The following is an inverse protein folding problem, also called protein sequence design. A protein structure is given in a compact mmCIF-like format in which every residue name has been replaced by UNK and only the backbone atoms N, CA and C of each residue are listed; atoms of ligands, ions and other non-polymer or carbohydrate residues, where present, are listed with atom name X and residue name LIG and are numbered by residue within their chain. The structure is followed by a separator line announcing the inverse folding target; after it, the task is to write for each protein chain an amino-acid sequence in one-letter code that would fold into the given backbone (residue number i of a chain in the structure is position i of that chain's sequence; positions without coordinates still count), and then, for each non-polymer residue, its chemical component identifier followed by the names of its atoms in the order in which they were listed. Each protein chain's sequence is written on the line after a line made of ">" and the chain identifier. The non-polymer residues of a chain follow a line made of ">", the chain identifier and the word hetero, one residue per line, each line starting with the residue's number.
data_IF_564414541454
#
_entry.id   IF_564414541454
#
_cell.length_a   1.000
_cell.length_b   1.000
_cell.length_c   1.000
_cell.angle_alpha   90.00
_cell.angle_beta   90.00
_cell.angle_gamma   90.00
#
_symmetry.space_group_name_H-M   'P 1'
#
loop_
_entity.id
_entity.type
_entity.pdbx_description
1 polymer ?
#
# COMPACT_ATOMS: atom_id res chain seq x y z
N UNK A 1 66.02 -26.91 -17.26
CA UNK A 1 66.85 -28.11 -16.89
C UNK A 1 67.94 -27.64 -16.47
N UNK A 2 68.23 -27.85 -14.84
CA UNK A 2 67.61 -28.60 -13.95
C UNK A 2 67.44 -27.49 -12.80
N UNK A 3 66.34 -27.84 -12.05
CA UNK A 3 65.89 -28.77 -10.92
C UNK A 3 66.63 -28.06 -9.50
N UNK A 4 65.82 -27.83 -8.26
CA UNK A 4 64.98 -29.22 -7.56
C UNK A 4 64.66 -28.08 -6.24
N UNK A 5 63.69 -28.05 -5.66
CA UNK A 5 62.18 -29.28 -5.24
C UNK A 5 61.58 -28.48 -3.99
N UNK A 6 61.02 -29.76 -3.89
CA UNK A 6 59.87 -29.80 -2.91
C UNK A 6 60.48 -29.45 -1.36
N UNK A 7 59.27 -29.16 -0.56
CA UNK A 7 59.45 -29.45 0.64
C UNK A 7 58.04 -29.13 1.72
N UNK A 8 57.41 -29.32 1.49
CA UNK A 8 55.94 -30.03 2.58
C UNK A 8 56.10 -29.41 4.12
N UNK A 9 54.97 -29.06 5.01
CA UNK A 9 54.41 -28.81 6.49
C UNK A 9 53.46 -28.38 6.32
N UNK A 10 52.87 -28.72 7.50
CA UNK A 10 51.52 -29.40 7.23
C UNK A 10 50.09 -28.99 8.02
N UNK A 11 49.41 -30.03 7.78
CA UNK A 11 47.62 -29.98 7.96
C UNK A 11 47.37 -28.82 10.02
N UNK A 12 46.74 -28.64 10.32
CA UNK A 12 46.24 -28.40 11.07
C UNK A 12 44.41 -28.05 11.53
N UNK A 13 44.09 -29.54 11.60
CA UNK A 13 42.67 -29.78 11.84
C UNK A 13 42.02 -28.91 13.15
N UNK A 14 41.62 -27.81 13.42
CA UNK A 14 40.74 -27.77 14.62
C UNK A 14 39.39 -27.49 14.06
N UNK A 15 38.22 -28.81 14.76
CA UNK A 15 36.95 -29.33 15.10
C UNK A 15 36.55 -27.92 15.33
N UNK A 16 35.54 -27.60 15.18
CA UNK A 16 34.73 -26.08 15.91
C UNK A 16 33.06 -27.15 15.23
N UNK A 17 32.18 -27.23 16.53
CA UNK A 17 30.97 -27.56 16.54
C UNK A 17 29.85 -27.50 15.37
N UNK A 18 29.06 -28.23 15.37
CA UNK A 18 27.61 -28.13 14.34
C UNK A 18 26.40 -28.00 15.36
N UNK A 19 25.60 -26.54 15.33
CA UNK A 19 24.54 -26.33 15.59
C UNK A 19 23.91 -26.52 14.64
N UNK A 20 22.99 -27.38 14.81
CA UNK A 20 21.89 -28.53 14.24
C UNK A 20 20.65 -27.25 15.02
N UNK A 21 20.14 -26.75 13.34
CA UNK A 21 19.04 -26.14 13.39
C UNK A 21 18.14 -26.52 12.27
N UNK A 22 16.82 -27.31 12.79
CA UNK A 22 15.77 -28.07 12.55
C UNK A 22 15.20 -27.36 11.35
N UNK A 23 14.62 -27.58 10.04
CA UNK A 23 13.90 -26.59 9.42
C UNK A 23 12.34 -26.88 9.77
N UNK A 24 11.43 -26.33 9.88
CA UNK A 24 10.06 -27.33 10.47
C UNK A 24 9.08 -25.94 10.01
N UNK A 25 8.05 -25.74 9.16
CA UNK A 25 7.44 -25.03 8.78
C UNK A 25 6.95 -23.63 8.58
N UNK A 26 7.48 -23.35 7.43
CA UNK A 26 6.33 -22.20 6.77
C UNK A 26 6.01 -22.60 4.98
N UNK A 27 5.03 -22.78 4.83
CA UNK A 27 4.21 -23.07 3.70
C UNK A 27 2.70 -21.93 4.26
N UNK A 28 2.53 -21.27 3.14
CA UNK A 28 0.77 -20.74 3.44
C UNK A 28 0.30 -19.89 3.90
N UNK A 29 0.95 -18.49 3.04
CA UNK A 29 0.11 -17.21 3.19
C UNK A 29 0.50 -16.01 2.53
N UNK A 30 0.58 -15.75 0.97
CA UNK A 30 1.19 -14.90 0.08
C UNK A 30 0.22 -13.31 0.75
N UNK A 31 0.98 -12.65 0.20
CA UNK A 31 0.76 -11.35 0.89
C UNK A 31 0.73 -10.84 1.99
N UNK A 32 1.79 -10.50 2.80
CA UNK A 32 2.08 -9.71 3.84
C UNK A 32 3.83 -9.41 3.80
N UNK A 33 4.64 -8.75 2.97
CA UNK A 33 6.42 -8.54 3.30
C UNK A 33 6.60 -7.60 1.78
N UNK A 34 6.00 -7.13 1.74
CA UNK A 34 6.46 -5.69 0.89
C UNK A 34 5.38 -3.92 1.26
N UNK A 35 6.14 -3.60 2.40
CA UNK A 35 6.23 -2.02 2.46
C UNK A 35 5.49 -1.62 3.21
N UNK A 36 5.23 -2.19 4.49
CA UNK A 36 4.67 -1.17 5.50
C UNK A 36 5.35 -0.34 6.27
N UNK A 37 7.21 -0.46 6.03
CA UNK A 37 7.84 -0.32 6.51
C UNK A 37 9.12 1.06 5.98
N UNK A 38 8.04 1.91 5.86
CA UNK A 38 8.66 3.15 4.65
C UNK A 38 7.97 4.30 5.87
N UNK A 39 6.08 4.10 6.38
CA UNK A 39 5.36 4.49 7.45
C UNK A 39 5.47 4.93 8.79
N UNK A 40 6.46 3.78 9.42
CA UNK A 40 6.49 3.98 10.79
C UNK A 40 7.95 4.73 11.36
N UNK A 41 7.82 5.76 11.78
CA UNK A 41 8.66 6.86 12.18
C UNK A 41 7.97 7.29 13.47
N UNK A 42 8.39 7.31 14.52
CA UNK A 42 8.67 8.12 15.54
C UNK A 42 7.00 7.92 16.33
N UNK A 43 7.21 7.24 17.64
CA UNK A 43 5.96 7.47 19.19
C UNK A 43 6.94 6.82 19.86
N UNK A 44 7.63 7.63 20.76
CA UNK A 44 8.06 8.13 22.02
C UNK A 44 7.44 7.81 22.89
N UNK A 45 7.47 6.32 23.77
CA UNK A 45 6.57 5.51 25.01
C UNK A 45 7.49 6.87 25.76
N UNK A 46 6.01 7.42 26.40
CA UNK A 46 6.84 7.79 28.18
C UNK A 46 5.90 7.15 29.06
N UNK A 47 6.81 5.84 29.96
CA UNK A 47 5.82 5.18 30.68
C UNK A 47 6.00 5.80 32.30
N UNK A 48 5.34 6.25 32.58
CA UNK A 48 4.74 6.50 34.38
C UNK A 48 3.99 5.73 34.98
N UNK A 49 5.11 5.52 36.00
CA UNK A 49 5.03 4.32 37.15
C UNK A 49 4.36 5.40 37.83
N UNK A 50 3.39 4.99 38.82
CA UNK A 50 3.12 5.62 40.59
C UNK A 50 2.05 3.97 40.63
N UNK A 51 3.22 3.92 42.27
CA UNK A 51 2.91 2.53 43.56
C UNK A 51 1.93 3.26 44.02
N UNK A 52 1.05 2.57 44.50
CA UNK A 52 0.26 2.84 45.90
C UNK A 52 -0.16 1.30 46.40
N UNK A 53 -0.01 0.46 46.88
CA UNK A 53 -0.69 0.43 48.14
C UNK A 53 -1.92 -0.44 48.30
N UNK A 54 -2.03 -1.75 48.97
CA UNK A 54 -3.06 -2.18 49.39
C UNK A 54 -3.80 -2.27 50.75
N UNK A 55 -5.22 -1.91 50.52
CA UNK A 55 -6.03 -1.97 51.28
C UNK A 55 -6.93 -2.81 51.68
N UNK A 56 -7.05 -4.39 51.97
CA UNK A 56 -8.33 -5.28 52.37
C UNK A 56 -9.46 -4.55 52.92
N UNK A 57 -10.74 -4.09 52.85
CA UNK A 57 -11.86 -4.50 54.01
C UNK A 57 -13.11 -4.48 53.31
N UNK A 58 -13.36 -5.93 53.62
CA UNK A 58 -14.61 -6.41 53.49
C UNK A 58 -15.70 -5.23 54.65
N UNK A 59 -16.83 -5.53 53.74
CA UNK A 59 -18.22 -5.25 54.47
C UNK A 59 -18.98 -4.06 54.12
N UNK A 60 -20.55 -4.21 54.01
CA UNK A 60 -21.58 -3.06 54.04
C UNK A 60 -21.94 -2.41 53.52
N UNK A 61 -22.59 -2.50 52.40
CA UNK A 61 -23.75 -1.62 52.19
C UNK A 61 -24.84 -2.03 50.93
N UNK A 62 -25.59 -2.84 51.14
CA UNK A 62 -26.70 -3.16 50.79
C UNK A 62 -27.30 -1.80 50.03
N UNK A 63 -27.19 -0.96 49.21
CA UNK A 63 -27.70 0.40 48.72
C UNK A 63 -27.72 0.68 47.26
N UNK A 64 -28.64 0.60 46.82
CA UNK A 64 -28.74 0.78 45.07
C UNK A 64 -28.33 0.44 44.02
N UNK A 65 -28.24 -1.31 43.64
CA UNK A 65 -28.76 -1.45 42.44
C UNK A 65 -29.48 -0.67 41.51
N UNK A 66 -28.92 0.72 41.35
CA UNK A 66 -29.32 1.64 40.07
C UNK A 66 -29.38 0.50 39.12
N UNK A 67 -30.10 0.34 38.66
CA UNK A 67 -30.62 -0.59 37.18
C UNK A 67 -29.51 1.12 36.09
N UNK A 68 -28.44 1.48 36.04
CA UNK A 68 -28.02 2.26 35.24
C UNK A 68 -28.56 1.34 33.65
N UNK A 69 -29.68 2.10 33.15
CA UNK A 69 -30.00 1.46 32.14
C UNK A 69 -29.02 2.05 31.49
N UNK A 70 -28.37 1.41 30.48
CA UNK A 70 -27.26 1.77 29.29
C UNK A 70 -27.60 3.28 28.13
N UNK A 71 -27.85 4.52 28.75
CA UNK A 71 -28.05 5.66 27.57
C UNK A 71 -28.54 4.25 26.49
N UNK A 72 -29.21 5.20 26.02
CA UNK A 72 -29.47 4.38 24.64
C UNK A 72 -28.63 5.11 23.31
N UNK A 73 -28.05 3.79 22.50
CA UNK A 73 -26.73 3.98 22.34
C UNK A 73 -26.46 5.23 21.21
N UNK A 74 -27.70 5.50 20.40
CA UNK A 74 -27.78 7.23 19.82
C UNK A 74 -27.22 8.19 20.56
N UNK A 75 -28.31 8.12 22.06
CA UNK A 75 -28.40 9.65 23.01
C UNK A 75 -26.78 9.55 23.76
N UNK A 76 -25.54 8.08 23.77
CA UNK A 76 -24.72 8.34 24.33
C UNK A 76 -23.60 8.66 23.18
N UNK A 77 -23.80 7.99 21.57
CA UNK A 77 -23.28 8.91 20.79
C UNK A 77 -23.24 9.94 20.45
N UNK A 78 -24.05 10.72 20.10
CA UNK A 78 -24.73 12.27 20.49
C UNK A 78 -23.94 13.14 21.53
N UNK A 79 -24.09 13.14 22.86
CA UNK A 79 -23.30 13.14 23.64
C UNK A 79 -21.77 13.25 23.62
N UNK A 80 -21.08 11.97 23.12
CA UNK A 80 -19.60 11.73 23.39
C UNK A 80 -19.01 12.28 21.90
N UNK A 81 -20.26 12.81 20.57
CA UNK A 81 -19.52 13.36 19.24
C UNK A 81 -19.30 14.80 19.14
N UNK A 82 -19.96 15.32 19.76
CA UNK A 82 -20.05 16.58 20.26
C UNK A 82 -19.22 16.95 21.76
N UNK A 83 -18.32 16.33 22.07
CA UNK A 83 -17.87 16.44 23.51
C UNK A 83 -16.74 17.68 23.14
N UNK A 84 -15.87 17.94 23.88
CA UNK A 84 -14.74 18.91 23.83
C UNK A 84 -13.99 17.85 23.83
N UNK A 85 -14.10 16.82 24.38
CA UNK A 85 -12.74 15.50 25.12
C UNK A 85 -12.69 15.24 23.60
N UNK A 86 -11.35 15.29 23.10
CA UNK A 86 -10.84 14.74 21.95
C UNK A 86 -11.27 13.09 22.23
N UNK A 87 -10.90 12.73 23.08
CA UNK A 87 -10.94 10.82 23.21
C UNK A 87 -12.29 10.40 23.35
N UNK A 88 -13.35 11.26 23.67
CA UNK A 88 -14.97 11.19 23.59
C UNK A 88 -14.81 10.62 21.91
N UNK A 89 -14.44 11.64 20.97
CA UNK A 89 -15.05 11.72 19.30
C UNK A 89 -14.73 10.59 18.96
N UNK A 90 -12.68 10.45 19.56
CA UNK A 90 -12.35 9.08 18.87
C UNK A 90 -13.29 7.83 19.19
N UNK A 91 -13.65 7.65 20.43
CA UNK A 91 -14.24 6.66 21.12
C UNK A 91 -15.86 6.50 20.23
N UNK A 92 -16.49 7.33 19.69
CA UNK A 92 -17.45 7.51 18.90
C UNK A 92 -16.93 6.30 17.26
N UNK A 93 -16.02 7.48 16.50
CA UNK A 93 -15.31 6.87 15.81
C UNK A 93 -15.16 5.48 15.65
N UNK A 94 -14.35 5.01 16.39
CA UNK A 94 -14.17 3.90 16.69
C UNK A 94 -15.68 2.60 16.89
N UNK A 95 -16.15 3.14 17.22
CA UNK A 95 -18.07 2.85 17.52
C UNK A 95 -18.89 2.64 16.60
N UNK A 96 -18.50 3.18 15.62
CA UNK A 96 -19.67 3.93 14.55
C UNK A 96 -20.53 2.32 14.03
N UNK A 97 -19.54 1.11 13.86
CA UNK A 97 -20.25 0.42 13.44
C UNK A 97 -21.03 -0.38 14.47
N UNK A 98 -20.33 -0.87 15.18
CA UNK A 98 -21.61 -1.33 16.17
C UNK A 98 -22.77 -0.76 16.62
N UNK A 99 -22.71 0.74 16.79
CA UNK A 99 -23.88 1.72 17.10
C UNK A 99 -24.84 1.44 15.90
N UNK A 100 -24.48 1.56 14.56
CA UNK A 100 -25.11 1.30 13.25
C UNK A 100 -25.87 -0.20 13.63
N UNK A 101 -24.83 -1.03 13.48
CA UNK A 101 -25.46 -2.37 13.63
C UNK A 101 -27.18 -2.52 14.99
N UNK A 102 -26.84 -1.92 15.98
CA UNK A 102 -27.73 -1.80 17.07
C UNK A 102 -28.91 -1.13 16.63
N UNK A 103 -29.01 -0.43 15.71
CA UNK A 103 -30.10 0.59 15.52
C UNK A 103 -31.00 0.50 13.70
N UNK A 104 -30.06 -0.36 13.08
CA UNK A 104 -30.51 -0.61 11.46
C UNK A 104 -31.84 -0.35 11.44
N UNK A 105 -32.51 -1.14 12.60
CA UNK A 105 -34.30 -0.75 11.92
C UNK A 105 -34.84 0.40 12.45
N UNK A 106 -34.34 1.43 12.63
CA UNK A 106 -34.71 3.01 12.94
C UNK A 106 -34.11 3.86 12.37
N UNK A 107 -35.12 4.57 10.87
CA UNK A 107 -34.40 5.44 10.30
C UNK A 107 -34.20 6.63 11.10
N UNK A 108 -34.30 7.13 11.78
CA UNK A 108 -34.14 7.89 12.60
C UNK A 108 -32.98 7.98 13.62
N UNK A 109 -32.92 7.15 13.97
CA UNK A 109 -31.62 6.22 14.86
C UNK A 109 -30.52 6.55 13.46
N UNK A 110 -30.52 5.35 12.60
CA UNK A 110 -29.71 5.96 11.53
C UNK A 110 -29.25 7.09 10.86
N UNK A 111 -29.95 8.15 11.05
CA UNK A 111 -29.80 9.30 10.56
C UNK A 111 -29.08 10.26 11.67
N UNK A 112 -29.24 10.12 13.41
CA UNK A 112 -28.64 10.15 13.70
C UNK A 112 -26.95 10.10 14.17
N UNK A 113 -27.02 8.58 13.99
CA UNK A 113 -25.46 7.79 13.47
C UNK A 113 -24.70 8.64 12.17
N UNK A 114 -25.42 8.81 11.30
CA UNK A 114 -24.66 9.32 10.05
C UNK A 114 -24.74 11.01 9.99
N UNK A 115 -25.16 11.70 11.18
CA UNK A 115 -25.10 13.14 11.62
C UNK A 115 -23.80 13.31 11.90
N UNK A 116 -23.62 12.26 13.25
CA UNK A 116 -22.21 12.14 13.84
C UNK A 116 -21.24 11.77 12.98
N UNK A 117 -21.45 10.58 11.93
CA UNK A 117 -20.47 10.33 11.29
C UNK A 117 -19.90 11.64 10.57
N UNK A 118 -21.02 12.35 10.01
CA UNK A 118 -20.85 13.72 8.95
C UNK A 118 -20.07 14.68 10.02
N UNK A 119 -20.17 14.88 11.72
CA UNK A 119 -19.47 15.60 12.22
C UNK A 119 -18.15 15.34 12.51
N UNK A 120 -17.49 13.98 13.06
CA UNK A 120 -16.26 13.73 13.14
C UNK A 120 -15.44 13.79 11.90
N UNK A 121 -16.14 13.42 10.19
CA UNK A 121 -15.07 13.30 9.35
C UNK A 121 -15.10 15.41 8.99
N UNK A 122 -15.17 16.25 10.01
CA UNK A 122 -15.11 17.74 10.10
C UNK A 122 -14.46 18.17 11.15
N UNK A 123 -14.09 17.06 12.09
CA UNK A 123 -13.25 17.16 13.56
C UNK A 123 -12.09 18.14 13.16
N UNK A 124 -11.69 18.95 13.94
CA UNK A 124 -10.20 19.81 13.77
C UNK A 124 -9.45 19.10 14.54
N UNK A 125 -9.29 17.58 15.60
CA UNK A 125 -8.10 17.04 15.40
C UNK A 125 -7.68 16.02 14.48
N UNK A 126 -7.15 16.26 14.37
CA UNK A 126 -6.35 14.73 13.19
C UNK A 126 -5.92 13.67 13.79
N UNK A 127 -6.24 13.13 14.71
CA UNK A 127 -6.73 12.13 15.93
C UNK A 127 -7.81 11.50 15.57
N UNK A 128 -8.76 12.30 15.30
CA UNK A 128 -10.19 11.86 15.92
C UNK A 128 -10.04 11.75 13.73
N UNK A 129 -9.78 12.07 12.84
CA UNK A 129 -9.84 11.55 11.82
C UNK A 129 -9.28 10.48 10.99
N UNK A 130 -8.29 10.52 11.76
CA UNK A 130 -7.50 9.39 11.47
C UNK A 130 -8.11 7.91 12.23
N UNK A 131 -8.56 7.97 13.46
CA UNK A 131 -9.51 6.97 14.02
C UNK A 131 -10.69 7.17 13.29
N UNK A 132 -11.23 8.15 12.96
CA UNK A 132 -12.59 7.33 11.50
C UNK A 132 -12.05 6.94 10.37
N UNK A 133 -10.92 7.07 9.88
CA UNK A 133 -10.27 6.45 8.45
C UNK A 133 -10.47 4.92 8.82
N UNK A 134 -9.74 4.81 9.81
CA UNK A 134 -9.44 3.51 10.04
C UNK A 134 -10.40 2.76 10.35
N UNK A 135 -11.55 3.27 10.68
CA UNK A 135 -13.13 2.49 10.40
C UNK A 135 -13.52 2.68 9.36
N UNK A 136 -13.55 3.69 8.45
CA UNK A 136 -14.17 3.30 7.55
C UNK A 136 -14.15 1.85 6.18
N UNK A 137 -13.31 1.09 6.08
CA UNK A 137 -13.25 -0.05 5.64
C UNK A 137 -14.48 -0.82 6.12
N UNK A 138 -14.85 -1.26 7.36
CA UNK A 138 -15.55 -1.82 8.38
C UNK A 138 -17.06 -1.63 8.30
N UNK A 139 -17.22 0.40 8.34
CA UNK A 139 -18.04 1.15 7.63
C UNK A 139 -18.76 0.66 6.34
N UNK A 140 -18.03 0.34 5.38
CA UNK A 140 -18.50 0.30 4.17
C UNK A 140 -19.04 -1.23 4.01
N UNK A 141 -18.60 -2.00 4.51
CA UNK A 141 -18.48 -3.39 4.40
C UNK A 141 -19.81 -3.70 4.84
N UNK A 142 -20.26 -3.39 6.41
CA UNK A 142 -21.34 -3.28 7.21
C UNK A 142 -22.98 -2.88 6.46
N UNK A 143 -22.38 -1.33 5.84
CA UNK A 143 -23.90 -0.96 5.17
C UNK A 143 -24.01 -1.25 3.86
N UNK A 144 -22.88 -2.21 3.32
CA UNK A 144 -22.93 -2.93 1.77
C UNK A 144 -23.56 -4.55 2.05
N UNK A 145 -23.29 -5.42 3.29
CA UNK A 145 -24.03 -6.09 3.41
C UNK A 145 -25.58 -5.89 4.24
N UNK A 146 -25.70 -5.58 4.94
CA UNK A 146 -27.14 -4.92 5.58
C UNK A 146 -27.55 -4.88 4.18
N UNK A 147 -27.41 -3.27 3.44
CA UNK A 147 -28.52 -2.64 2.59
C UNK A 147 -30.19 -1.52 3.62
N UNK A 148 -31.04 -1.61 2.44
CA UNK A 148 -32.23 -1.33 3.08
C UNK A 148 -31.36 -0.05 3.66
N UNK A 149 -31.82 0.45 4.54
CA UNK A 149 -31.58 2.18 4.97
C UNK A 149 -30.04 2.81 5.31
N UNK A 150 -29.00 1.69 4.53
CA UNK A 150 -27.48 2.00 4.27
C UNK A 150 -26.88 1.63 3.38
N UNK A 151 -28.12 1.32 2.39
CA UNK A 151 -27.25 1.06 1.12
C UNK A 151 -26.66 2.16 0.09
N UNK A 152 -27.49 3.52 0.62
CA UNK A 152 -26.15 4.73 0.09
C UNK A 152 -25.42 4.88 1.10
N UNK A 153 -25.01 4.94 1.88
CA UNK A 153 -24.36 5.13 2.91
C UNK A 153 -22.74 5.25 2.42
N UNK A 154 -22.31 4.01 1.60
CA UNK A 154 -20.90 3.90 0.82
C UNK A 154 -20.92 5.50 0.27
N UNK A 155 -21.82 5.46 -0.72
CA UNK A 155 -21.82 6.26 -1.91
C UNK A 155 -22.31 8.05 -0.96
N UNK A 156 -22.72 8.42 -0.39
CA UNK A 156 -22.79 9.32 0.25
C UNK A 156 -22.31 9.43 1.58
N UNK A 157 -21.34 8.95 2.12
CA UNK A 157 -20.74 8.92 3.34
C UNK A 157 -19.48 9.18 2.84
N UNK A 158 -19.22 7.25 2.81
CA UNK A 158 -17.87 6.99 3.19
C UNK A 158 -16.86 7.69 1.45
N UNK A 159 -17.70 7.30 0.61
CA UNK A 159 -16.97 8.73 -0.64
C UNK A 159 -16.66 9.68 -0.42
N UNK A 160 -17.28 10.08 -0.54
CA UNK A 160 -17.50 12.05 0.09
C UNK A 160 -15.78 12.10 0.82
N UNK A 161 -15.70 11.59 2.32
CA UNK A 161 -14.77 11.18 3.23
C UNK A 161 -13.75 10.84 3.24
N UNK A 162 -13.28 9.94 2.27
CA UNK A 162 -12.05 9.54 1.20
C UNK A 162 -11.66 10.41 0.19
N UNK A 163 -12.47 10.97 -0.36
CA UNK A 163 -12.07 12.17 -1.29
C UNK A 163 -11.02 13.35 -0.72
N UNK A 164 -12.16 13.75 0.44
CA UNK A 164 -11.79 14.83 1.53
C UNK A 164 -10.63 14.58 2.06
N UNK A 165 -10.21 13.14 2.81
CA UNK A 165 -9.32 12.86 3.70
C UNK A 165 -8.01 12.79 2.28
N UNK A 166 -8.10 12.23 1.55
CA UNK A 166 -6.92 12.38 0.39
C UNK A 166 -6.08 13.54 0.18
N UNK A 167 -6.60 14.52 0.18
CA UNK A 167 -6.01 16.32 0.56
C UNK A 167 -6.30 16.67 1.89
N UNK A 168 -6.28 15.63 3.48
CA UNK A 168 -6.28 15.99 4.16
C UNK A 168 -4.97 16.97 4.71
N UNK A 169 -4.62 17.89 5.33
CA UNK A 169 -3.44 18.74 5.91
C UNK A 169 -2.65 18.09 6.66
N UNK A 170 -3.36 16.77 7.25
CA UNK A 170 -2.30 15.92 8.22
C UNK A 170 -1.84 14.92 7.85
N UNK A 171 -0.29 14.65 7.07
CA UNK A 171 -0.25 13.29 6.78
C UNK A 171 -0.48 11.95 7.01
N UNK A 172 -0.66 12.37 7.93
CA UNK A 172 -0.75 10.76 8.63
C UNK A 172 -2.52 10.48 8.36
N UNK A 173 -3.48 11.30 8.51
CA UNK A 173 -4.68 11.26 7.64
C UNK A 173 -4.52 11.12 6.35
N UNK A 174 -3.98 11.59 5.37
CA UNK A 174 -3.90 11.27 4.21
C UNK A 174 -3.23 9.70 3.66
N UNK A 175 -2.47 9.65 4.67
CA UNK A 175 -1.36 8.09 4.72
C UNK A 175 -2.49 7.30 4.71
N UNK A 176 -3.52 6.89 6.16
CA UNK A 176 -4.41 5.87 5.97
C UNK A 176 -5.50 6.11 5.60
N UNK A 177 -5.71 7.04 5.11
CA UNK A 177 -6.75 7.19 3.55
C UNK A 177 -6.51 6.45 2.83
N UNK A 178 -5.17 6.23 1.85
CA UNK A 178 -4.89 5.39 1.33
C UNK A 178 -5.24 4.21 1.49
N UNK A 179 -4.73 3.84 2.53
CA UNK A 179 -4.95 2.33 3.34
C UNK A 179 -6.36 1.85 2.88
N UNK A 180 -7.51 2.54 3.81
CA UNK A 180 -8.43 2.30 4.17
C UNK A 180 -9.36 2.24 2.33
N UNK A 181 -8.66 2.97 1.82
CA UNK A 181 -8.95 3.14 0.39
C UNK A 181 -8.84 1.70 -0.47
N UNK A 182 -7.72 1.48 -0.40
CA UNK A 182 -7.16 0.33 -0.84
C UNK A 182 -8.24 -0.82 -0.35
N UNK A 183 -8.43 -1.56 0.62
CA UNK A 183 -9.09 -2.14 1.96
C UNK A 183 -10.44 -2.38 1.37
N UNK A 184 -11.26 -0.73 0.77
CA UNK A 184 -12.72 -0.93 0.15
C UNK A 184 -12.41 -1.14 -1.35
N UNK A 185 -11.31 -0.81 -2.26
CA UNK A 185 -11.39 -1.62 -3.40
C UNK A 185 -11.05 -3.13 -3.85
N UNK A 186 -10.54 -3.04 -2.48
CA UNK A 186 -10.04 -4.84 -2.73
C UNK A 186 -11.86 -5.59 -2.25
N UNK A 187 -12.39 -4.99 -1.84
CA UNK A 187 -14.08 -5.72 -1.10
C UNK A 187 -14.74 -4.73 -2.45
N UNK A 188 -14.15 -4.72 -3.32
CA UNK A 188 -15.24 -3.92 -4.62
C UNK A 188 -16.63 -3.30 -4.01
N UNK A 189 -16.43 -2.26 -3.02
CA UNK A 189 -17.59 -1.82 -2.19
C UNK A 189 -17.99 -0.40 -2.71
N UNK A 190 -16.79 0.04 -3.53
CA UNK A 190 -17.49 1.45 -4.45
C UNK A 190 -17.96 1.36 -5.81
N UNK A 191 -18.83 2.04 -6.23
CA UNK A 191 -19.20 1.95 -7.39
C UNK A 191 -18.41 2.63 -8.81
N UNK A 192 -18.63 1.91 -9.80
CA UNK A 192 -17.33 1.80 -10.55
C UNK A 192 -17.06 3.34 -11.43
N UNK A 193 -18.74 3.95 -11.25
CA UNK A 193 -18.76 5.72 -11.94
C UNK A 193 -18.30 6.54 -10.70
N UNK A 194 -18.88 6.28 -9.57
CA UNK A 194 -18.15 7.17 -8.57
C UNK A 194 -16.36 7.00 -8.00
N UNK A 195 -16.00 5.83 -8.18
CA UNK A 195 -14.45 5.77 -8.64
C UNK A 195 -13.67 6.49 -9.47
N UNK A 196 -14.58 6.02 -10.53
CA UNK A 196 -13.73 7.21 -11.51
C UNK A 196 -13.75 8.03 -11.67
N UNK A 197 -15.16 9.07 -11.47
CA UNK A 197 -15.38 10.04 -11.78
C UNK A 197 -15.06 10.55 -10.47
N UNK A 198 -15.07 10.84 -9.10
CA UNK A 198 -14.42 11.51 -8.18
C UNK A 198 -12.82 10.64 -7.82
N UNK A 199 -12.82 9.78 -7.39
CA UNK A 199 -11.42 9.34 -6.87
C UNK A 199 -10.00 9.21 -7.85
N UNK A 200 -10.73 8.64 -8.90
CA UNK A 200 -9.61 8.81 -10.18
C UNK A 200 -9.26 10.17 -10.85
N UNK A 201 -10.02 10.86 -10.71
CA UNK A 201 -10.16 12.23 -11.20
C UNK A 201 -9.17 13.34 -9.87
N UNK A 202 -9.64 12.76 -9.25
CA UNK A 202 -8.59 13.28 -8.16
C UNK A 202 -7.54 13.01 -7.69
N UNK A 203 -7.05 11.92 -8.05
CA UNK A 203 -5.87 11.09 -8.04
C UNK A 203 -4.81 11.76 -8.83
N UNK A 204 -5.84 11.92 -10.21
CA UNK A 204 -4.81 12.04 -11.12
C UNK A 204 -4.77 14.20 -11.26
N UNK A 205 -5.65 15.09 -10.70
CA UNK A 205 -5.30 16.02 -10.28
C UNK A 205 -4.44 16.18 -9.28
N UNK A 206 -4.00 15.71 -8.32
CA UNK A 206 -2.84 15.82 -7.12
C UNK A 206 -2.07 15.67 -7.83
N UNK A 207 -1.32 15.30 -9.28
CA UNK A 207 -0.22 14.95 -9.66
C UNK A 207 0.16 16.21 -10.84
N UNK A 208 -0.99 17.14 -11.10
CA UNK A 208 -0.75 18.51 -11.41
C UNK A 208 0.51 19.26 -11.35
N UNK A 209 1.30 20.25 -11.91
CA UNK A 209 2.76 20.77 -11.37
C UNK A 209 2.28 21.84 -10.24
N UNK A 210 0.87 22.16 -10.24
CA UNK A 210 0.74 23.24 -9.49
C UNK A 210 0.94 22.82 -7.71
N UNK A 211 0.79 21.48 -7.92
CA UNK A 211 0.80 21.02 -6.28
C UNK A 211 2.07 20.71 -6.17
N UNK A 212 2.40 20.23 -4.72
CA UNK A 212 3.59 19.88 -3.79
C UNK A 212 3.88 19.07 -4.20
N UNK A 213 5.37 18.98 -4.27
CA UNK A 213 6.07 17.24 -5.07
C UNK A 213 5.47 16.41 -4.31
N UNK A 214 5.53 16.69 -3.44
CA UNK A 214 5.26 15.69 -1.76
C UNK A 214 3.47 14.94 -2.24
N UNK A 215 2.62 15.87 -2.58
CA UNK A 215 1.32 15.15 -2.85
C UNK A 215 1.50 14.49 -4.10
N UNK A 216 2.62 15.19 -5.39
CA UNK A 216 2.51 14.66 -6.77
C UNK A 216 3.04 13.33 -6.86
N UNK A 217 3.73 13.23 -5.79
CA UNK A 217 4.92 11.40 -5.21
C UNK A 217 3.65 10.77 -4.65
N UNK A 218 2.90 11.17 -3.92
CA UNK A 218 2.22 10.28 -2.86
C UNK A 218 1.04 10.09 -4.42
N UNK A 219 0.49 10.62 -4.83
CA UNK A 219 -0.58 10.33 -6.03
C UNK A 219 -0.15 9.37 -6.81
N UNK A 220 1.50 9.41 -7.41
CA UNK A 220 1.44 8.41 -8.55
C UNK A 220 1.47 7.20 -7.83
N UNK A 221 2.47 7.04 -6.64
CA UNK A 221 1.82 5.90 -5.78
C UNK A 221 0.49 5.23 -5.58
N UNK A 222 -0.29 6.07 -4.62
CA UNK A 222 -1.63 5.84 -5.06
C UNK A 222 -2.00 5.13 -6.07
N UNK A 223 -1.90 6.45 -7.79
CA UNK A 223 -2.79 5.41 -8.53
C UNK A 223 -1.81 4.37 -9.18
N UNK A 224 -0.89 4.16 -8.66
CA UNK A 224 -0.20 2.63 -9.15
C UNK A 224 -0.82 1.63 -8.50
N UNK A 225 -1.03 1.91 -6.86
CA UNK A 225 -2.12 0.81 -6.31
C UNK A 225 -3.08 0.16 -6.39
N UNK A 226 -4.11 1.65 -7.03
CA UNK A 226 -5.20 1.31 -7.36
C UNK A 226 -5.73 0.59 -8.59
N UNK A 227 -4.83 0.67 -9.69
CA UNK A 227 -4.87 0.26 -11.17
C UNK A 227 -5.22 -1.08 -10.91
N UNK A 228 -4.90 -2.11 -10.13
CA UNK A 228 -5.30 -3.40 -10.32
C UNK A 228 -6.88 -3.17 -10.12
N UNK A 229 -7.49 -2.54 -9.67
CA UNK A 229 -9.07 -2.65 -9.13
C UNK A 229 -9.49 -2.27 -9.99
N UNK A 230 -9.19 -1.27 -11.21
CA UNK A 230 -9.72 -0.88 -12.18
C UNK A 230 -9.49 -1.62 -13.49
N UNK A 231 -8.85 -2.26 -13.56
CA UNK A 231 -8.50 -3.53 -14.56
C UNK A 231 -7.83 -2.57 -15.66
N UNK A 232 -7.07 -3.25 -16.67
CA UNK A 232 -6.56 -3.22 -17.64
C UNK A 232 -6.69 -1.63 -18.59
N UNK A 233 -7.98 -1.74 -18.97
CA UNK A 233 -8.60 -1.01 -19.84
C UNK A 233 -8.81 0.34 -19.32
N UNK A 234 -9.55 0.08 -17.86
CA UNK A 234 -9.72 1.40 -17.22
C UNK A 234 -8.46 1.84 -16.86
N UNK A 235 -7.56 1.33 -16.13
CA UNK A 235 -6.00 2.03 -16.32
C UNK A 235 -5.43 2.78 -17.56
N UNK A 236 -5.71 2.36 -18.52
CA UNK A 236 -4.78 2.66 -19.74
C UNK A 236 -5.13 3.45 -20.09
N UNK A 237 -7.17 4.14 -19.82
CA UNK A 237 -7.76 4.93 -20.24
C UNK A 237 -7.33 6.55 -19.43
N UNK A 238 -7.81 6.30 -18.06
CA UNK A 238 -7.88 6.72 -17.28
C UNK A 238 -6.08 7.27 -16.46
N UNK A 239 -5.60 6.17 -16.47
CA UNK A 239 -3.93 6.79 -15.47
C UNK A 239 -3.08 6.44 -16.64
N UNK A 240 -2.38 5.62 -17.52
CA UNK A 240 -1.66 5.29 -18.48
C UNK A 240 -1.12 7.03 -18.81
N UNK A 241 -1.61 7.84 -19.37
CA UNK A 241 -1.70 8.79 -20.42
C UNK A 241 -0.95 9.97 -18.95
N UNK A 242 -1.33 9.73 -18.48
CA UNK A 242 -0.62 10.71 -17.05
C UNK A 242 0.62 9.64 -16.60
N UNK A 243 0.48 8.73 -16.03
CA UNK A 243 2.23 8.20 -15.76
C UNK A 243 2.90 8.42 -16.49
N UNK A 244 2.75 8.29 -17.99
CA UNK A 244 3.73 8.77 -19.05
C UNK A 244 4.07 9.92 -19.07
N UNK A 245 3.09 10.90 -18.88
CA UNK A 245 3.69 12.39 -18.88
C UNK A 245 4.43 12.49 -17.57
N UNK A 246 4.51 11.62 -16.52
CA UNK A 246 5.24 12.00 -15.08
C UNK A 246 6.52 11.20 -15.05
N UNK A 247 6.94 10.36 -16.05
CA UNK A 247 7.94 9.66 -16.23
C UNK A 247 8.81 10.84 -16.82
N UNK A 248 8.01 12.17 -17.45
CA UNK A 248 8.72 12.95 -18.44
C UNK A 248 8.98 14.63 -17.63
N UNK A 249 8.33 13.87 -16.49
CA UNK A 249 8.78 15.41 -15.27
C UNK A 249 10.06 16.44 -14.93
N UNK A 250 10.26 17.41 -14.71
CA UNK A 250 11.16 17.92 -14.64
C UNK A 250 11.91 17.75 -13.60
N UNK A 251 10.35 17.40 -12.02
CA UNK A 251 11.20 16.62 -11.05
C UNK A 251 11.96 15.59 -11.14
N UNK A 252 13.28 15.80 -11.04
CA UNK A 252 13.69 13.76 -10.82
C UNK A 252 12.96 12.71 -9.77
N UNK A 253 12.41 13.86 -8.52
CA UNK A 253 11.68 12.77 -7.87
C UNK A 253 10.57 12.21 -8.09
N UNK A 254 9.70 13.13 -9.19
CA UNK A 254 8.29 12.09 -9.75
C UNK A 254 9.18 11.48 -10.69
N UNK A 255 9.89 11.36 -11.48
CA UNK A 255 10.32 10.85 -12.37
C UNK A 255 10.91 9.26 -11.39
N UNK A 256 11.99 9.54 -10.56
CA UNK A 256 12.36 8.34 -9.93
C UNK A 256 11.20 7.58 -8.96
N UNK A 257 10.35 8.10 -8.56
CA UNK A 257 8.94 7.79 -8.24
C UNK A 257 8.11 6.65 -9.17
N UNK A 258 7.84 7.07 -10.37
CA UNK A 258 7.31 6.81 -11.68
C UNK A 258 8.35 5.32 -12.49
N UNK A 259 9.67 5.98 -12.07
CA UNK A 259 10.68 5.01 -12.42
C UNK A 259 10.73 3.38 -11.37
N UNK A 260 10.36 3.41 -9.94
CA UNK A 260 10.03 2.50 -9.10
C UNK A 260 8.65 2.08 -8.97
N UNK A 261 7.38 2.46 -10.26
CA UNK A 261 6.20 1.92 -10.32
C UNK A 261 5.71 1.35 -11.48
N UNK A 262 6.98 1.65 -12.61
CA UNK A 262 6.98 1.38 -14.00
C UNK A 262 6.74 -0.02 -13.91
N UNK A 263 7.26 -1.06 -13.43
CA UNK A 263 6.75 -2.42 -13.55
C UNK A 263 5.51 -2.87 -13.03
N UNK A 264 5.52 -2.16 -12.07
CA UNK A 264 3.93 -2.96 -11.64
C UNK A 264 3.05 -2.25 -12.74
N UNK A 265 3.23 -0.85 -12.76
CA UNK A 265 2.22 -0.08 -14.03
C UNK A 265 2.17 -1.02 -15.47
N UNK A 266 3.15 -1.60 -15.91
CA UNK A 266 3.67 -2.87 -16.97
C UNK A 266 2.37 -4.02 -16.92
N UNK A 267 2.77 -4.00 -15.53
CA UNK A 267 1.99 -5.95 -15.54
C UNK A 267 0.11 -5.27 -15.76
N UNK A 268 0.04 -4.40 -15.00
CA UNK A 268 -1.42 -4.03 -15.17
C UNK A 268 -1.93 -3.59 -16.64
N UNK A 269 -0.91 -2.91 -17.18
CA UNK A 269 -1.77 -2.56 -18.91
C UNK A 269 -1.26 -3.29 -19.82
N UNK A 270 -0.12 -4.54 -19.53
CA UNK A 270 -0.24 -5.32 -20.05
C UNK A 270 0.51 -4.65 -21.37
N UNK A 271 1.32 -6.16 -22.58
CA UNK A 271 2.27 -5.78 -23.35
C UNK A 271 2.13 -4.83 -24.22
N UNK A 272 1.02 -4.51 -24.65
CA UNK A 272 0.71 -3.63 -25.71
C UNK A 272 0.99 -2.46 -25.51
N UNK A 273 0.40 -1.71 -24.35
CA UNK A 273 0.99 -0.73 -24.08
C UNK A 273 2.32 -0.86 -23.35
N UNK A 274 2.41 -1.74 -22.79
CA UNK A 274 4.15 -1.66 -22.04
C UNK A 274 5.24 -1.34 -23.31
N UNK A 275 4.83 -2.23 -24.32
CA UNK A 275 5.69 -2.24 -25.50
C UNK A 275 5.92 -0.71 -26.61
N UNK A 276 4.45 -0.13 -26.17
CA UNK A 276 4.25 1.25 -27.14
C UNK A 276 4.75 1.96 -26.67
N UNK A 277 5.06 2.35 -24.73
CA UNK A 277 5.51 2.83 -24.38
C UNK A 277 7.02 2.99 -24.05
N UNK A 278 7.33 1.74 -24.28
CA UNK A 278 8.85 0.98 -24.47
C UNK A 278 10.09 2.76 -24.03
N UNK A 279 9.80 3.48 -24.85
CA UNK A 279 10.66 4.31 -25.61
C UNK A 279 10.72 5.29 -24.18
N UNK A 280 10.16 5.38 -23.20
CA UNK A 280 9.87 6.29 -22.28
C UNK A 280 10.54 5.55 -21.09
N UNK A 281 10.34 4.09 -21.21
CA UNK A 281 11.06 3.40 -20.00
C UNK A 281 12.99 3.28 -19.99
N UNK A 282 13.12 3.43 -21.44
CA UNK A 282 14.42 3.71 -21.85
C UNK A 282 14.69 4.85 -21.95
N UNK A 283 14.13 6.27 -21.91
CA UNK A 283 14.97 6.92 -21.70
C UNK A 283 14.61 7.34 -19.87
N UNK A 284 13.88 6.68 -19.03
CA UNK A 284 14.11 6.89 -17.39
C UNK A 284 15.38 5.67 -17.46
N UNK A 285 15.74 4.70 -18.18
CA UNK A 285 17.15 4.24 -17.81
C UNK A 285 18.06 4.73 -18.22
N UNK A 286 18.35 6.21 -19.12
CA UNK A 286 19.38 6.44 -19.25
C UNK A 286 18.96 8.07 -18.99
N UNK A 287 18.24 8.45 -17.52
CA UNK A 287 18.25 9.27 -16.44
C UNK A 287 19.61 9.90 -16.54
N UNK A 288 19.66 11.15 -16.10
CA UNK A 288 20.98 12.33 -15.96
C UNK A 288 21.10 11.62 -14.24
N UNK A 289 19.97 11.35 -13.17
CA UNK A 289 20.26 11.43 -12.39
C UNK A 289 20.50 9.77 -12.00
N UNK A 290 21.32 9.31 -11.50
CA UNK A 290 21.70 8.12 -10.91
C UNK A 290 20.83 7.14 -10.09
N UNK A 291 19.86 8.02 -9.61
CA UNK A 291 18.29 7.26 -8.36
C UNK A 291 17.58 7.12 -9.31
N UNK A 292 17.39 7.42 -10.47
CA UNK A 292 16.25 7.42 -11.52
C UNK A 292 16.58 6.00 -12.15
N UNK A 293 17.90 5.92 -12.73
CA UNK A 293 18.54 4.36 -13.60
C UNK A 293 18.65 3.27 -12.94
N UNK A 294 18.93 3.85 -11.09
CA UNK A 294 18.91 2.69 -10.25
C UNK A 294 17.48 1.99 -9.89
N UNK A 295 16.63 2.92 -9.36
CA UNK A 295 15.20 2.79 -9.65
C UNK A 295 14.42 1.98 -11.00
N UNK A 296 15.24 2.06 -11.49
CA UNK A 296 14.75 1.82 -13.32
C UNK A 296 15.84 -0.15 -13.34
N UNK A 297 16.16 -0.53 -12.52
CA UNK A 297 17.34 -1.73 -12.57
C UNK A 297 16.24 -2.42 -11.53
N UNK A 298 15.69 -1.87 -10.25
CA UNK A 298 15.07 -2.57 -9.66
C UNK A 298 14.26 -3.40 -9.65
N UNK A 299 13.06 -2.39 -11.12
CA UNK A 299 11.75 -2.88 -11.72
C UNK A 299 12.04 -4.01 -12.94
N UNK A 300 13.31 -4.12 -13.67
CA UNK A 300 13.60 -4.61 -14.99
C UNK A 300 12.92 -5.60 -15.08
N UNK A 301 12.84 -7.09 -14.18
CA UNK A 301 12.23 -8.18 -14.45
C UNK A 301 11.50 -7.62 -14.62
N UNK A 302 10.18 -7.18 -13.60
CA UNK A 302 8.75 -6.64 -14.37
C UNK A 302 8.56 -6.31 -15.51
N UNK A 303 9.38 -5.66 -16.12
CA UNK A 303 8.68 -4.82 -17.41
C UNK A 303 9.55 -6.39 -18.37
N UNK A 304 10.47 -7.05 -18.04
CA UNK A 304 10.70 -7.83 -19.32
C UNK A 304 9.44 -9.14 -18.88
N UNK A 305 9.10 -9.30 -17.93
CA UNK A 305 8.15 -10.35 -18.28
C UNK A 305 6.63 -10.44 -18.95
N UNK A 306 6.52 -8.56 -18.72
CA UNK A 306 5.03 -8.39 -19.67
C UNK A 306 5.50 -8.00 -21.72
N UNK A 307 7.42 -8.08 -21.41
CA UNK A 307 7.39 -7.35 -23.05
C UNK A 307 7.58 -8.94 -23.31
N UNK A 308 7.47 -8.85 -25.13
CA UNK A 308 7.47 -10.14 -25.91
C UNK A 308 9.31 -10.35 -26.00
N UNK A 309 9.36 -11.78 -26.54
CA UNK A 309 10.97 -12.41 -26.48
C UNK A 309 11.43 -11.76 -27.32
N UNK A 310 10.53 -10.98 -28.44
CA UNK A 310 11.24 -10.27 -29.45
C UNK A 310 12.21 -8.93 -29.14
N UNK A 311 11.06 -7.62 -28.50
CA UNK A 311 11.55 -6.83 -27.21
C UNK A 311 12.68 -7.34 -26.33
N UNK A 312 12.63 -7.97 -25.27
CA UNK A 312 13.54 -8.84 -23.81
C UNK A 312 14.64 -8.50 -24.74
N UNK A 313 14.79 -9.02 -26.75
CA UNK A 313 16.25 -9.49 -26.99
C UNK A 313 16.78 -8.40 -28.00
N UNK A 314 15.92 -7.37 -28.48
CA UNK A 314 16.54 -6.37 -29.00
C UNK A 314 16.21 -4.95 -28.61
N UNK A 315 16.08 -4.80 -27.47
CA UNK A 315 15.82 -3.79 -26.56
C UNK A 315 16.47 -3.67 -25.60
N UNK A 316 15.36 -4.49 -24.32
CA UNK A 316 15.72 -4.74 -23.09
C UNK A 316 17.06 -5.16 -22.77
N UNK A 317 17.12 -6.48 -23.51
CA UNK A 317 18.78 -7.22 -23.60
C UNK A 317 20.72 -5.75 -23.65
N UNK A 318 20.06 -4.90 -24.43
CA UNK A 318 21.10 -3.58 -24.75
C UNK A 318 20.75 -2.89 -23.44
N UNK A 319 20.07 -2.75 -23.29
CA UNK A 319 19.33 -1.62 -21.87
C UNK A 319 19.97 -1.99 -20.78
N UNK A 320 19.39 -3.36 -20.75
CA UNK A 320 20.37 -4.05 -19.32
C UNK A 320 21.78 -4.04 -19.18
N UNK A 321 22.73 -3.81 -20.33
CA UNK A 321 23.85 -4.38 -20.18
C UNK A 321 24.41 -2.56 -20.28
N UNK A 322 23.74 -1.85 -20.60
CA UNK A 322 24.41 -0.33 -19.77
C UNK A 322 24.24 -0.18 -18.94
N UNK A 323 23.00 -0.76 -17.53
CA UNK A 323 22.58 -0.44 -16.91
C UNK A 323 24.13 -0.95 -16.05
N UNK A 324 24.27 -2.30 -16.38
CA UNK A 324 25.46 -2.99 -15.38
C UNK A 324 27.11 -2.41 -15.30
N UNK A 325 27.01 -1.93 -16.95
CA UNK A 325 28.25 -0.92 -17.17
C UNK A 325 28.14 0.23 -16.64
N UNK A 326 26.99 0.83 -15.94
CA UNK A 326 26.85 2.22 -15.90
C UNK A 326 27.78 3.15 -14.46
N UNK A 327 28.14 4.26 -14.67
CA UNK A 327 29.16 4.68 -13.95
C UNK A 327 28.87 5.26 -12.49
N UNK A 328 27.64 4.54 -12.07
CA UNK A 328 27.18 4.81 -10.31
C UNK A 328 27.51 3.48 -10.09
N UNK A 329 28.21 3.57 -9.03
CA UNK A 329 28.59 1.93 -8.46
C UNK A 329 26.66 0.90 -8.18
N UNK A 330 26.37 2.55 -7.93
CA UNK A 330 24.87 2.11 -6.62
C UNK A 330 23.99 1.37 -8.05
N UNK A 331 24.12 2.31 -9.23
CA UNK A 331 22.89 1.38 -10.53
C UNK A 331 23.44 -0.04 -11.00
N UNK A 332 24.97 -0.33 -10.65
CA UNK A 332 25.89 -1.42 -11.06
C UNK A 332 25.43 -2.51 -9.91
N UNK A 333 25.02 -1.99 -8.54
CA UNK A 333 24.77 -3.11 -7.52
C UNK A 333 23.38 -3.56 -8.22
N UNK A 334 22.19 -2.33 -8.39
CA UNK A 334 21.08 -3.14 -8.43
C UNK A 334 20.68 -3.76 -9.56
N UNK A 335 21.57 -3.68 -10.48
CA UNK A 335 21.47 -4.33 -12.16
C UNK A 335 22.13 -5.65 -11.81
N UNK A 336 23.27 -5.95 -11.05
CA UNK A 336 23.76 -6.94 -11.10
C UNK A 336 22.86 -7.98 -9.77
N UNK A 337 22.17 -7.37 -8.68
CA UNK A 337 21.08 -7.98 -8.00
C UNK A 337 19.72 -8.49 -9.05
N UNK A 338 19.35 -7.39 -9.83
CA UNK A 338 18.46 -7.89 -10.75
C UNK A 338 18.71 -8.16 -12.09
N UNK A 339 19.79 -9.52 -12.06
CA UNK A 339 20.74 -9.72 -13.59
C UNK A 339 20.08 -11.46 -13.64
N UNK A 340 19.99 -12.21 -12.67
CA UNK A 340 19.60 -12.99 -12.73
C UNK A 340 18.14 -13.32 -12.70
N UNK A 341 17.08 -12.64 -12.11
CA UNK A 341 15.82 -12.51 -12.15
C UNK A 341 15.58 -12.19 -13.93
N UNK A 342 16.26 -11.26 -14.57
CA UNK A 342 16.19 -10.74 -15.91
C UNK A 342 16.42 -11.81 -17.15
N UNK A 343 17.63 -12.35 -16.03
CA UNK A 343 17.81 -13.64 -17.27
C UNK A 343 16.88 -15.10 -17.39
N UNK A 344 16.05 -15.15 -15.96
CA UNK A 344 15.02 -15.85 -16.00
C UNK A 344 14.01 -15.68 -16.87
N UNK A 345 14.09 -14.50 -17.60
CA UNK A 345 12.63 -14.43 -18.34
C UNK A 345 12.91 -14.42 -19.87
N UNK A 346 14.50 -15.11 -20.26
CA UNK A 346 14.67 -15.26 -21.22
C UNK A 346 14.16 -16.91 -21.34
N UNK A 347 13.90 -17.97 -20.11
CA UNK A 347 13.48 -19.07 -20.27
C UNK A 347 12.48 -19.35 -21.07
N UNK A 348 12.61 -20.54 -21.93
CA UNK A 348 11.75 -21.33 -22.78
C UNK A 348 10.54 -22.09 -22.02
N UNK A 349 9.58 -22.46 -21.24
CA UNK A 349 8.89 -23.45 -20.46
C UNK A 349 9.02 -24.44 -20.85
N UNK A 350 8.57 -24.63 -22.48
CA UNK A 350 8.77 -26.40 -23.03
C UNK A 350 10.60 -27.03 -22.55
N UNK A 351 11.24 -26.07 -22.44
CA UNK A 351 13.08 -26.81 -22.40
C UNK A 351 13.10 -26.49 -21.04
N UNK A 352 12.80 -25.44 -20.04
CA UNK A 352 13.56 -25.49 -18.93
C UNK A 352 12.13 -26.07 -17.77
N UNK A 353 10.82 -26.23 -18.09
CA UNK A 353 10.25 -26.34 -16.97
C UNK A 353 9.56 -25.14 -16.10
N UNK A 354 10.35 -24.00 -16.69
CA UNK A 354 10.14 -23.03 -15.54
C UNK A 354 9.26 -21.90 -16.12
N UNK A 355 8.23 -21.47 -15.38
CA UNK A 355 7.46 -20.32 -15.84
C UNK A 355 7.15 -19.14 -14.86
N UNK A 356 7.29 -17.94 -15.63
CA UNK A 356 7.11 -17.05 -14.61
C UNK A 356 5.83 -16.43 -14.19
N UNK A 357 5.54 -16.84 -12.82
CA UNK A 357 3.48 -16.64 -12.73
C UNK A 357 3.90 -14.79 -12.95
N UNK A 358 1.97 -14.69 -12.56
CA UNK A 358 1.86 -13.33 -12.93
C UNK A 358 2.46 -12.18 -11.71
N UNK A 359 2.84 -13.08 -10.15
CA UNK A 359 3.23 -12.36 -9.32
C UNK A 359 5.19 -12.03 -9.72
N UNK A 360 5.44 -12.65 -11.03
CA UNK A 360 6.88 -12.39 -11.51
C UNK A 360 7.68 -13.54 -10.69
N UNK A 361 6.98 -14.75 -9.53
CA UNK A 361 8.19 -15.48 -9.13
C UNK A 361 8.41 -16.61 -10.50
N UNK A 362 9.62 -17.41 -10.36
CA UNK A 362 9.66 -17.97 -11.37
C UNK A 362 9.47 -19.38 -10.84
N UNK A 363 8.87 -20.30 -11.26
CA UNK A 363 7.63 -21.64 -10.28
C UNK A 363 8.05 -22.91 -11.77
N UNK A 364 7.96 -23.91 -11.58
CA UNK A 364 8.44 -24.96 -12.30
C UNK A 364 6.88 -25.65 -12.73
N UNK A 365 6.95 -25.91 -13.99
CA UNK A 365 5.59 -26.53 -14.65
C UNK A 365 5.27 -27.73 -13.76
N UNK A 366 4.15 -27.82 -13.14
CA UNK A 366 3.50 -28.82 -12.70
C UNK A 366 3.16 -29.98 -14.11
N UNK A 367 3.94 -31.35 -13.72
CA UNK A 367 3.74 -31.84 -15.60
C UNK A 367 2.50 -32.85 -14.90
#
# INVERSE_FOLDING_TARGET
>A
MPDDGDGLVPDQRTSGEADSVNPENEESSCWSNFSLAMLAGDQEETSAEQVGEDCEDEDDTASRRQEHEEPNPVVKLERYAYSDIVFNRQLVARNIVDTLRAVVDSQEAVDAVLTALGSLSLDCEPSVRTELVEQLPNIASFCASEGGLLENVVREHVVPILVQYLTDVANQVRKRTQVSLLFILERSLIDRKQLEEQICSLVVHLTESENVDDYRMEAVTLMTKMAPYLGKDTTAYLFLPRFISLCQDASFHLRKVCAANYGDFSSIVGQEYTEDNLPVFQMLCEDCVWGVRKACAEVFMPVSCVCSLVIRRSNLAPLFLCLLDDQSRWVRIAAFQALGPFISTFANPLRTGLYCSEDGVVERASL
#
